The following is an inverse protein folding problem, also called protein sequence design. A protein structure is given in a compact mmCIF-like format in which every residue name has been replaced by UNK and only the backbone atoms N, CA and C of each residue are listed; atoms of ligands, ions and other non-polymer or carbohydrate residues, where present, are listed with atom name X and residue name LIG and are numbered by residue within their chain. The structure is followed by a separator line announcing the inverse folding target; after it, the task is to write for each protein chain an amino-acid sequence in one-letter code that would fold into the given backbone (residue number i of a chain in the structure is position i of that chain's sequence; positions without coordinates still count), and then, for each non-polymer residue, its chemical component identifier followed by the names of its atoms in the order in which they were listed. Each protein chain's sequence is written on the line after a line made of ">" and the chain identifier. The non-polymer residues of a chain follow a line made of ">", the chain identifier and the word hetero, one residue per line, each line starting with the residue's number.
data_IF_344897054397
#
_entry.id   IF_344897054397
#
_cell.length_a   1.000
_cell.length_b   1.000
_cell.length_c   1.000
_cell.angle_alpha   90.00
_cell.angle_beta   90.00
_cell.angle_gamma   90.00
#
_symmetry.space_group_name_H-M   'P 1'
#
loop_
_entity.id
_entity.type
_entity.pdbx_description
1 polymer ?
#
# COMPACT_ATOMS: atom_id res chain seq x y z
N UNK A 1 18.98 -13.38 3.48
CA UNK A 1 17.26 -12.70 3.97
C UNK A 1 17.56 -11.50 3.25
N UNK A 2 15.90 -11.83 1.85
CA UNK A 2 15.61 -11.08 1.00
C UNK A 2 14.70 -9.49 1.78
N UNK A 3 14.51 -8.62 0.92
CA UNK A 3 13.68 -7.43 1.89
C UNK A 3 12.82 -7.31 0.61
N UNK A 4 11.45 -7.26 0.98
CA UNK A 4 10.48 -6.79 0.10
C UNK A 4 9.77 -5.65 0.58
N UNK A 5 9.75 -4.81 -0.65
CA UNK A 5 9.40 -3.44 0.38
C UNK A 5 7.84 -3.34 -0.48
N UNK A 6 7.43 -2.77 0.93
CA UNK A 6 5.93 -2.23 0.74
C UNK A 6 5.47 -0.87 0.33
N UNK A 7 4.67 -0.30 -1.09
CA UNK A 7 5.00 0.89 -1.00
C UNK A 7 3.68 1.62 -0.72
N UNK A 8 3.19 2.58 0.67
CA UNK A 8 1.72 3.07 0.83
C UNK A 8 1.46 3.71 -0.98
N UNK A 9 0.41 3.34 -1.14
CA UNK A 9 0.05 4.10 -2.37
C UNK A 9 -1.24 4.65 -2.45
N UNK A 10 -1.93 4.60 -1.36
CA UNK A 10 -3.12 5.39 -0.99
C UNK A 10 -3.03 5.14 0.75
N UNK A 11 -3.35 6.83 1.34
CA UNK A 11 -3.71 6.54 2.75
C UNK A 11 -5.13 7.21 3.34
N UNK A 12 -5.81 6.35 3.81
CA UNK A 12 -7.09 7.27 3.65
C UNK A 12 -7.68 6.61 5.14
N UNK A 13 -8.18 8.18 5.81
CA UNK A 13 -9.08 7.21 7.76
C UNK A 13 -10.10 6.34 7.26
N UNK A 14 -9.33 5.05 7.93
CA UNK A 14 -9.58 3.27 8.15
C UNK A 14 -9.53 2.36 6.25
N UNK A 15 -8.39 3.36 5.89
CA UNK A 15 -8.15 2.23 4.93
C UNK A 15 -6.51 2.83 4.53
N UNK A 16 -5.63 1.45 4.59
CA UNK A 16 -4.14 1.84 4.26
C UNK A 16 -4.57 0.90 2.75
N UNK A 17 -3.46 1.37 1.85
CA UNK A 17 -3.05 0.36 0.52
C UNK A 17 -1.33 0.37 0.51
N UNK A 18 -1.17 -0.76 0.01
CA UNK A 18 0.38 -0.72 -0.15
C UNK A 18 0.55 -2.12 -1.54
N UNK A 19 2.01 -1.60 -2.09
CA UNK A 19 2.42 -2.00 -3.58
C UNK A 19 3.93 -2.57 -3.42
N UNK A 20 3.97 -3.93 -3.24
CA UNK A 20 5.16 -4.32 -3.62
C UNK A 20 5.63 -4.05 -5.10
N UNK A 21 6.97 -4.04 -5.81
CA UNK A 21 7.02 -4.40 -7.58
C UNK A 21 7.13 -5.62 -7.15
N UNK A 22 8.59 -5.96 -6.74
CA UNK A 22 9.12 -7.22 -6.67
C UNK A 22 8.71 -8.15 -5.46
N UNK A 23 8.37 -8.59 -5.36
CA UNK A 23 7.45 -9.82 -6.25
C UNK A 23 6.31 -8.71 -6.36
N UNK A 24 5.31 -8.79 -7.89
CA UNK A 24 4.20 -7.79 -7.33
C UNK A 24 3.02 -8.12 -6.74
N UNK A 25 2.95 -7.21 -5.75
CA UNK A 25 1.84 -7.93 -4.38
C UNK A 25 0.99 -6.78 -4.11
N UNK A 26 0.03 -6.77 -4.20
CA UNK A 26 -0.88 -5.37 -3.52
C UNK A 26 -1.96 -6.14 -1.87
N UNK A 27 -1.62 -5.18 -1.13
CA UNK A 27 -2.42 -5.34 0.23
C UNK A 27 -3.15 -4.18 0.39
N UNK A 28 -3.96 -3.99 1.13
CA UNK A 28 -5.02 -3.51 1.73
C UNK A 28 -5.65 -3.67 3.57
N UNK A 29 -5.36 -2.72 3.92
CA UNK A 29 -5.39 -3.02 5.49
C UNK A 29 -6.47 -1.81 5.45
N UNK A 30 -6.95 -1.67 7.58
CA UNK A 30 -7.66 -0.38 7.63
C UNK A 30 -6.80 0.17 8.53
N UNK A 31 -5.59 -0.33 8.49
CA UNK A 31 -4.00 0.38 9.73
C UNK A 31 -3.17 -0.12 8.63
N UNK A 32 -1.86 0.57 9.44
CA UNK A 32 -0.41 0.15 8.81
C UNK A 32 -0.12 -1.03 9.51
N UNK A 33 -0.68 -1.44 10.64
CA UNK A 33 -0.47 -2.23 12.06
C UNK A 33 -0.90 -3.75 11.20
N UNK A 34 -1.91 -3.54 10.71
CA UNK A 34 -2.49 -4.41 9.72
C UNK A 34 -2.49 -5.05 8.65
N UNK A 35 -1.63 -3.68 7.99
CA UNK A 35 -0.95 -3.73 6.47
C UNK A 35 0.41 -4.37 6.72
N UNK A 36 0.88 -4.87 7.71
CA UNK A 36 2.29 -5.56 7.86
C UNK A 36 1.74 -7.12 7.77
N UNK A 37 0.93 -7.28 8.65
CA UNK A 37 -0.15 -8.58 8.50
C UNK A 37 -0.41 -9.29 7.28
N UNK A 38 -1.34 -8.44 6.75
CA UNK A 38 -1.55 -8.96 4.94
C UNK A 38 -0.46 -8.59 4.46
N UNK A 39 0.56 -8.31 4.31
CA UNK A 39 1.66 -8.37 3.36
C UNK A 39 2.26 -9.64 4.07
N UNK A 40 2.18 -10.35 5.62
CA UNK A 40 2.93 -11.16 5.59
C UNK A 40 2.09 -12.79 5.08
N UNK A 41 0.82 -12.63 5.24
CA UNK A 41 -0.46 -13.40 4.40
C UNK A 41 -0.29 -13.21 3.03
N UNK A 42 0.01 -12.45 2.35
CA UNK A 42 0.13 -12.42 0.97
C UNK A 42 1.04 -12.86 0.37
N UNK A 43 2.67 -13.26 1.21
CA UNK A 43 3.50 -13.72 1.15
C UNK A 43 3.35 -15.34 1.78
N UNK A 44 3.25 -15.55 2.55
CA UNK A 44 2.47 -17.22 2.38
C UNK A 44 1.79 -17.43 1.28
N UNK A 45 0.74 -16.76 0.81
CA UNK A 45 -0.13 -17.69 0.27
C UNK A 45 1.24 -17.44 -1.30
N UNK A 46 2.01 -16.41 -1.66
CA UNK A 46 2.33 -16.52 -3.10
C UNK A 46 3.60 -17.46 -2.61
N UNK A 47 4.40 -17.89 -1.93
CA UNK A 47 5.60 -18.73 -1.37
C UNK A 47 5.58 -19.37 0.01
N UNK A 48 4.41 -20.02 0.43
CA UNK A 48 4.26 -20.70 1.23
C UNK A 48 5.69 -21.15 2.11
N UNK A 49 6.10 -22.43 2.50
CA UNK A 49 7.27 -22.04 3.58
C UNK A 49 8.60 -21.72 3.35
N UNK A 50 8.42 -20.97 2.36
CA UNK A 50 9.41 -19.97 1.57
C UNK A 50 9.33 -18.66 2.03
N UNK A 51 8.22 -18.31 2.10
CA UNK A 51 7.96 -16.72 3.18
C UNK A 51 9.25 -16.24 3.94
N UNK A 52 10.10 -17.10 5.13
CA UNK A 52 10.41 -17.04 5.93
C UNK A 52 11.50 -16.24 5.59
N UNK A 53 12.09 -16.33 3.95
CA UNK A 53 13.65 -16.05 3.66
C UNK A 53 13.21 -14.68 3.22
N UNK A 54 12.20 -14.06 3.39
CA UNK A 54 11.55 -12.48 3.35
C UNK A 54 11.33 -11.82 4.45
N UNK A 55 12.08 -10.51 4.74
CA UNK A 55 10.90 -9.28 5.38
C UNK A 55 10.49 -8.47 5.08
N UNK A 56 9.34 -8.23 5.65
CA UNK A 56 8.25 -7.27 4.92
C UNK A 56 9.44 -5.95 5.74
N UNK A 57 9.24 -4.80 4.80
CA UNK A 57 8.95 -3.18 5.18
C UNK A 57 8.14 -2.83 4.53
N UNK A 58 7.29 -2.18 5.29
CA UNK A 58 6.21 -1.14 4.94
C UNK A 58 7.23 0.39 5.01
N UNK A 59 7.07 1.05 3.52
CA UNK A 59 7.48 2.21 3.54
C UNK A 59 6.11 3.17 3.60
N UNK A 60 6.34 4.17 4.36
CA UNK A 60 5.18 5.17 4.54
C UNK A 60 5.66 6.06 3.01
N UNK A 61 4.46 6.87 2.83
CA UNK A 61 4.04 7.28 2.17
C UNK A 61 4.78 8.98 2.00
N UNK A 62 6.31 8.63 2.03
CA UNK A 62 6.51 10.07 2.82
C UNK A 62 6.78 10.99 2.01
N UNK A 63 6.48 11.52 0.74
CA UNK A 63 6.59 11.95 -0.12
C UNK A 63 5.13 11.74 -1.57
N UNK A 64 4.08 11.57 -1.01
CA UNK A 64 2.97 11.45 -2.00
C UNK A 64 2.14 12.11 -1.56
N UNK A 65 3.23 13.78 -1.35
CA UNK A 65 2.35 15.00 -0.85
C UNK A 65 2.59 16.28 -1.74
N UNK A 66 2.78 15.97 -2.77
CA UNK A 66 3.08 17.41 -4.36
C UNK A 66 2.55 17.05 -5.92
N UNK A 67 1.43 16.22 -6.08
CA UNK A 67 0.96 16.06 -7.57
C UNK A 67 -0.67 15.97 -7.32
N UNK A 68 -0.96 17.45 -7.76
CA UNK A 68 -2.85 17.76 -8.00
C UNK A 68 -3.75 17.50 -7.10
N UNK A 69 -3.79 18.54 -6.21
CA UNK A 69 -5.25 18.86 -5.98
C UNK A 69 -5.16 20.40 -6.73
N UNK A 70 -5.12 20.16 -8.33
CA UNK A 70 -5.65 21.18 -9.01
C UNK A 70 -6.74 20.61 -9.98
N UNK A 71 -7.69 21.89 -10.05
CA UNK A 71 -9.12 21.43 -10.75
C UNK A 71 -9.93 20.44 -10.63
N UNK A 72 -10.62 20.44 -9.70
CA UNK A 72 -12.41 20.36 -10.32
C UNK A 72 -13.13 21.47 -9.15
N UNK A 73 -13.29 22.90 -9.84
CA UNK A 73 -14.28 23.52 -9.18
C UNK A 73 -15.68 23.21 -9.59
N UNK A 74 -16.29 23.35 -8.37
CA UNK A 74 -18.16 23.17 -8.30
C UNK A 74 -18.71 23.53 -9.41
N UNK A 75 -20.05 23.39 -9.66
CA UNK A 75 -21.00 23.82 -10.07
C UNK A 75 -21.39 24.98 -11.23
N UNK A 76 -22.14 24.28 -12.09
CA UNK A 76 -22.51 25.62 -12.69
C UNK A 76 -23.72 24.36 -13.89
N UNK A 77 -24.85 24.39 -13.11
CA UNK A 77 -26.05 25.10 -12.75
C UNK A 77 -26.70 25.96 -13.80
N UNK A 78 -28.01 25.69 -14.43
CA UNK A 78 -28.77 26.64 -14.45
C UNK A 78 -28.74 26.84 -16.48
N UNK A 79 -30.20 26.91 -16.20
CA UNK A 79 -30.66 26.93 -18.03
C UNK A 79 -30.72 26.73 -19.60
#
# INVERSE_FOLDING_TARGET
>A
MREISFRITKEQPGQVEARSLTPPLWVKADSREELEHEAREALIQRFGAAHVAYRVRVRGSGQIQRQSWRLAPALVGVA
#
